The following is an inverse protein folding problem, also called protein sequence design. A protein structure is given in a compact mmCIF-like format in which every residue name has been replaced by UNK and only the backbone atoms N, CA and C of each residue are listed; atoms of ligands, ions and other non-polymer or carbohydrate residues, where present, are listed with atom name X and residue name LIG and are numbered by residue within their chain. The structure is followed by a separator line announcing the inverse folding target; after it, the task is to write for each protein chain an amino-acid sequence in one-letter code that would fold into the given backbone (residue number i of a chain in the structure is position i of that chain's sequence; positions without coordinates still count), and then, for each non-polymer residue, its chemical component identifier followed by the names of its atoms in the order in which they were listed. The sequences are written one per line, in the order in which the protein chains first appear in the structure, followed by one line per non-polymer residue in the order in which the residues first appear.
data_IF_162794943226
#
_entry.id   IF_162794943226
#
_cell.length_a   1.000
_cell.length_b   1.000
_cell.length_c   1.000
_cell.angle_alpha   90.00
_cell.angle_beta   90.00
_cell.angle_gamma   90.00
#
_symmetry.space_group_name_H-M   'P 1'
#
loop_
_entity.id
_entity.type
_entity.pdbx_description
1 polymer ?
#
# COMPACT_ATOMS: atom_id res chain seq x y z
N UNK A 1 -41.29 -27.27 -4.47
CA UNK A 1 -39.77 -27.53 -5.21
C UNK A 1 -39.85 -25.81 -5.98
N UNK A 2 -39.66 -24.99 -5.20
CA UNK A 2 -39.04 -23.82 -5.81
C UNK A 2 -37.68 -23.65 -6.60
N UNK A 3 -37.44 -24.11 -7.71
CA UNK A 3 -36.46 -24.03 -8.86
C UNK A 3 -35.80 -22.49 -8.35
N UNK A 4 -34.38 -22.55 -8.09
CA UNK A 4 -33.36 -21.42 -7.35
C UNK A 4 -33.20 -21.38 -8.51
N UNK A 5 -33.50 -19.20 -9.23
CA UNK A 5 -33.02 -18.64 -9.87
C UNK A 5 -31.70 -19.23 -10.64
N UNK A 6 -31.71 -19.28 -11.83
CA UNK A 6 -30.17 -19.75 -12.66
C UNK A 6 -29.46 -18.65 -12.54
N UNK A 7 -28.40 -19.08 -12.36
CA UNK A 7 -27.14 -18.08 -12.08
C UNK A 7 -27.27 -16.95 -13.25
N UNK A 8 -27.37 -15.81 -13.12
CA UNK A 8 -26.86 -14.74 -14.74
C UNK A 8 -25.35 -14.65 -14.61
N UNK A 9 -24.70 -15.55 -15.68
CA UNK A 9 -23.62 -15.98 -16.39
C UNK A 9 -22.90 -14.35 -16.59
N UNK A 10 -23.67 -13.55 -17.24
CA UNK A 10 -23.01 -12.18 -17.59
C UNK A 10 -23.30 -11.38 -16.81
N UNK A 11 -24.15 -11.69 -15.63
CA UNK A 11 -24.01 -10.61 -14.86
C UNK A 11 -22.56 -11.07 -14.12
N UNK A 12 -22.40 -12.43 -13.65
CA UNK A 12 -21.00 -13.24 -13.19
C UNK A 12 -19.92 -12.63 -13.68
N UNK A 13 -19.61 -12.63 -14.67
CA UNK A 13 -18.77 -12.25 -15.42
C UNK A 13 -18.08 -10.77 -15.35
N UNK A 14 -19.48 -10.16 -15.30
CA UNK A 14 -19.31 -8.72 -15.21
C UNK A 14 -18.67 -8.34 -14.18
N UNK A 15 -18.90 -8.57 -13.14
CA UNK A 15 -18.78 -8.87 -11.62
C UNK A 15 -16.91 -8.84 -11.55
N UNK A 16 -16.84 -10.02 -12.01
CA UNK A 16 -15.14 -10.76 -12.11
C UNK A 16 -14.40 -9.66 -12.84
N UNK A 17 -14.77 -9.01 -13.76
CA UNK A 17 -14.13 -8.29 -14.69
C UNK A 17 -13.53 -6.67 -13.72
N UNK A 18 -14.92 -5.94 -13.33
CA UNK A 18 -14.96 -4.91 -12.59
C UNK A 18 -13.69 -5.38 -10.99
N UNK A 19 -14.26 -6.40 -10.62
CA UNK A 19 -13.23 -6.56 -9.50
C UNK A 19 -11.61 -7.12 -9.87
N UNK A 20 -11.40 -7.26 -11.18
CA UNK A 20 -10.08 -7.48 -11.76
C UNK A 20 -9.74 -5.94 -11.81
N UNK A 21 -10.73 -5.53 -12.20
CA UNK A 21 -10.19 -3.82 -13.02
C UNK A 21 -9.77 -2.96 -11.80
N UNK A 22 -10.62 -3.18 -10.64
CA UNK A 22 -10.18 -2.55 -9.35
C UNK A 22 -8.73 -2.95 -8.59
N UNK A 23 -8.51 -4.14 -8.62
CA UNK A 23 -6.78 -5.01 -8.08
C UNK A 23 -6.02 -4.45 -9.11
N UNK A 24 -6.20 -4.66 -10.08
CA UNK A 24 -5.33 -3.90 -11.00
C UNK A 24 -4.89 -2.76 -11.03
N UNK A 25 -5.57 -1.90 -10.80
CA UNK A 25 -5.81 -0.05 -10.50
C UNK A 25 -4.76 0.18 -8.75
N UNK A 26 -5.05 -0.75 -8.14
CA UNK A 26 -4.78 -0.87 -7.07
C UNK A 26 -3.01 -1.32 -6.78
N UNK A 27 -3.23 -2.48 -7.54
CA UNK A 27 -1.37 -2.98 -7.47
C UNK A 27 -0.69 -2.01 -8.75
N UNK A 28 -1.19 -1.46 -9.58
CA UNK A 28 -0.46 -0.45 -10.22
C UNK A 28 0.19 0.52 -9.49
N UNK A 29 -1.11 1.33 -8.62
CA UNK A 29 -0.78 2.12 -7.71
C UNK A 29 0.32 1.76 -6.75
N UNK A 30 0.19 0.68 -6.18
CA UNK A 30 0.92 0.19 -5.06
C UNK A 30 2.52 0.32 -5.68
N UNK A 31 2.50 -0.55 -6.64
CA UNK A 31 3.93 -0.99 -7.44
C UNK A 31 4.79 0.48 -7.65
N UNK A 32 3.97 1.62 -8.12
CA UNK A 32 4.85 3.13 -8.36
C UNK A 32 4.67 3.44 -7.35
N UNK A 33 4.26 3.35 -5.98
CA UNK A 33 4.31 3.88 -4.21
C UNK A 33 5.54 3.40 -3.70
N UNK A 34 5.50 1.73 -3.88
CA UNK A 34 6.49 1.53 -3.58
C UNK A 34 8.13 1.82 -3.55
N UNK A 35 8.46 2.35 -5.02
CA UNK A 35 9.71 2.70 -5.10
C UNK A 35 10.71 4.10 -4.23
N UNK A 36 9.06 4.25 -4.12
CA UNK A 36 9.72 5.92 -3.05
C UNK A 36 9.34 6.09 -1.53
N UNK A 37 8.41 5.00 -1.10
CA UNK A 37 7.73 5.13 0.08
C UNK A 37 9.20 4.67 0.93
N UNK A 38 9.61 4.90 2.09
CA UNK A 38 10.66 4.17 2.83
C UNK A 38 9.54 3.05 3.88
N UNK A 39 9.33 2.30 3.42
CA UNK A 39 9.10 0.54 4.28
C UNK A 39 10.20 0.82 5.56
N UNK A 40 10.04 0.26 6.37
CA UNK A 40 11.49 -0.52 7.18
C UNK A 40 11.79 0.59 7.81
N UNK A 41 11.65 1.04 8.75
CA UNK A 41 11.65 1.67 9.87
C UNK A 41 12.58 0.38 10.85
N UNK A 42 13.67 0.49 11.57
CA UNK A 42 13.95 -0.67 12.91
C UNK A 42 13.77 0.09 14.29
N UNK A 43 13.62 -0.61 14.79
CA UNK A 43 13.35 -0.17 16.36
C UNK A 43 13.83 1.28 16.95
N UNK A 44 15.36 1.53 16.35
CA UNK A 44 16.39 2.79 16.19
C UNK A 44 15.70 3.66 15.64
N UNK A 45 14.32 3.86 14.84
CA UNK A 45 14.06 5.02 13.83
C UNK A 45 15.03 5.29 13.21
N UNK A 46 15.64 4.27 12.47
CA UNK A 46 16.67 3.93 11.42
C UNK A 46 16.09 3.16 9.78
N UNK A 47 16.08 3.80 8.76
CA UNK A 47 15.50 3.67 7.60
C UNK A 47 16.57 1.97 7.41
N UNK A 48 16.52 1.05 7.11
CA UNK A 48 16.47 -0.15 6.82
C UNK A 48 16.58 -0.35 5.07
N UNK A 49 15.87 0.91 4.21
CA UNK A 49 15.83 0.02 3.18
C UNK A 49 17.15 0.87 2.45
N UNK A 50 17.66 -0.13 1.86
CA UNK A 50 18.77 0.12 0.86
C UNK A 50 18.89 0.85 -0.84
N UNK A 51 17.42 1.46 -1.19
CA UNK A 51 17.57 2.38 -1.85
C UNK A 51 16.89 3.47 -1.16
N UNK A 52 17.71 4.74 -2.06
CA UNK A 52 17.04 6.18 -1.84
C UNK A 52 14.84 6.12 -1.70
N UNK A 53 14.92 6.93 -0.73
CA UNK A 53 13.79 6.97 -0.77
C UNK A 53 13.29 8.26 0.10
N UNK A 54 12.10 9.20 0.23
CA UNK A 54 11.69 10.33 0.67
C UNK A 54 12.15 10.84 2.20
N UNK A 55 12.17 9.61 3.12
CA UNK A 55 12.06 9.59 4.67
C UNK A 55 13.44 9.62 4.82
N UNK A 56 14.42 9.36 4.12
CA UNK A 56 15.39 9.17 4.62
C UNK A 56 16.25 10.50 4.74
N UNK A 57 16.61 10.42 6.34
CA UNK A 57 17.23 11.90 6.56
C UNK A 57 18.88 11.16 6.81
N UNK A 58 19.75 11.61 5.55
CA UNK A 58 21.28 11.19 5.41
C UNK A 58 22.04 12.22 6.41
N UNK A 59 21.92 13.01 7.09
CA UNK A 59 22.46 13.36 8.08
C UNK A 59 23.21 12.66 9.22
N UNK A 60 23.66 11.87 8.92
CA UNK A 60 24.44 10.82 10.16
C UNK A 60 25.99 10.79 10.03
N UNK A 61 26.69 9.52 10.70
CA UNK A 61 27.76 9.56 10.76
C UNK A 61 27.83 8.62 9.28
N UNK A 62 29.22 8.73 8.78
CA UNK A 62 29.55 7.29 7.81
C UNK A 62 29.84 5.91 8.22
N UNK A 63 28.78 5.53 7.98
CA UNK A 63 28.89 3.51 8.25
C UNK A 63 27.58 3.30 9.21
N UNK A 64 26.55 4.53 9.31
CA UNK A 64 25.26 4.59 10.13
C UNK A 64 24.47 4.46 8.77
N UNK A 65 22.76 3.83 9.41
CA UNK A 65 21.76 3.82 9.25
C UNK A 65 21.44 4.76 9.33
N UNK A 66 20.73 5.53 7.60
CA UNK A 66 19.62 6.99 8.06
C UNK A 66 18.90 7.10 8.83
N UNK A 67 18.07 7.87 9.12
CA UNK A 67 17.18 8.43 10.08
C UNK A 67 16.07 8.32 9.65
N UNK A 68 15.06 7.61 9.96
CA UNK A 68 13.92 7.46 9.19
C UNK A 68 12.93 8.51 9.65
N UNK A 69 12.49 9.65 8.86
CA UNK A 69 11.67 11.14 9.29
C UNK A 69 10.25 10.50 8.97
N UNK A 70 9.59 9.31 9.69
CA UNK A 70 7.87 9.14 9.63
C UNK A 70 7.62 10.50 11.03
N UNK A 71 6.27 10.54 10.79
CA UNK A 71 5.52 11.38 11.98
C UNK A 71 4.84 10.06 12.92
N UNK A 72 5.19 9.44 12.58
CA UNK A 72 4.09 7.48 13.08
C UNK A 72 2.94 8.46 13.55
N UNK A 73 2.29 9.56 12.82
CA UNK A 73 1.33 10.07 13.21
C UNK A 73 0.11 9.60 12.08
N UNK A 74 0.02 8.04 12.10
CA UNK A 74 -1.39 7.93 10.72
C UNK A 74 -2.38 7.57 11.66
N UNK A 75 -3.18 8.61 11.44
CA UNK A 75 -4.55 8.47 11.48
C UNK A 75 -5.55 8.53 10.36
N UNK A 76 -6.18 7.09 10.66
CA UNK A 76 -6.76 6.91 9.36
C UNK A 76 -8.02 6.34 9.85
N UNK A 77 -8.73 6.99 10.88
CA UNK A 77 -10.31 7.64 11.04
C UNK A 77 -10.98 8.20 10.02
N UNK A 78 -10.25 9.19 9.24
CA UNK A 78 -11.20 10.19 8.50
C UNK A 78 -11.30 9.22 7.19
N UNK A 79 -10.59 7.97 6.86
CA UNK A 79 -10.74 6.93 5.54
C UNK A 79 -12.17 5.88 5.72
N UNK A 80 -12.71 5.94 7.31
CA UNK A 80 -13.10 4.89 7.29
C UNK A 80 -14.68 5.33 8.14
N UNK A 81 -14.52 6.73 8.76
CA UNK A 81 -15.77 7.00 9.30
C UNK A 81 -16.33 8.15 8.68
N UNK A 82 -17.77 8.23 7.84
CA UNK A 82 -17.79 8.37 7.12
C UNK A 82 -19.18 9.09 7.19
#
# INVERSE_FOLDING_TARGET
MTRLPGVDKERYRRSMSRLEAIFRDINETANAVSAYRCPYKNAQDRCTAKFGCRNQDRRVPYGELFICTGDDKLDYRSAWEV
#
